data_IF_189122735404
#
_entry.id   IF_189122735404
#
_cell.length_a   1.000
_cell.length_b   1.000
_cell.length_c   1.000
_cell.angle_alpha   90.00
_cell.angle_beta   90.00
_cell.angle_gamma   90.00
#
_symmetry.space_group_name_H-M   'P 1'
#
loop_
_entity.id
_entity.type
_entity.pdbx_description
1 polymer ?
#
# COMPACT_ATOMS: atom_id res chain seq x y z
N UNK A 1 -53.35 -4.42 76.60
CA UNK A 1 -52.45 -3.81 76.13
C UNK A 1 -50.80 -4.26 76.69
N UNK A 2 -49.77 -3.78 76.00
CA UNK A 2 -49.49 -2.99 75.02
C UNK A 2 -48.97 -4.09 73.69
N UNK A 3 -49.01 -3.79 72.38
CA UNK A 3 -48.72 -4.22 70.80
C UNK A 3 -46.94 -4.02 70.29
N UNK A 4 -46.41 -4.97 70.07
CA UNK A 4 -45.19 -4.92 69.40
C UNK A 4 -45.45 -5.75 67.59
N UNK A 5 -45.25 -4.35 67.25
CA UNK A 5 -45.41 -4.58 65.60
C UNK A 5 -43.85 -4.95 65.03
N UNK A 6 -43.51 -6.00 64.28
CA UNK A 6 -41.81 -5.94 64.07
C UNK A 6 -42.52 -5.46 62.56
N UNK A 7 -41.56 -4.50 62.30
CA UNK A 7 -41.51 -3.56 60.56
C UNK A 7 -40.62 -4.55 59.65
N UNK A 8 -42.19 -5.03 58.39
CA UNK A 8 -41.43 -5.50 57.61
C UNK A 8 -40.59 -4.60 56.20
N UNK A 9 -39.36 -5.85 56.25
CA UNK A 9 -38.63 -5.35 55.55
C UNK A 9 -39.08 -5.69 53.80
N UNK A 10 -39.58 -4.20 53.51
CA UNK A 10 -39.77 -4.08 51.87
C UNK A 10 -38.32 -4.59 51.12
N UNK A 11 -38.16 -5.57 50.36
CA UNK A 11 -37.42 -5.71 49.29
C UNK A 11 -37.53 -4.71 48.04
N UNK A 12 -36.74 -4.07 48.47
CA UNK A 12 -36.37 -2.95 46.81
C UNK A 12 -35.37 -4.06 45.85
N UNK A 13 -36.08 -4.76 45.52
CA UNK A 13 -35.67 -5.44 44.09
C UNK A 13 -36.17 -5.52 42.79
N UNK A 14 -37.34 -4.74 42.98
CA UNK A 14 -37.80 -4.13 41.08
C UNK A 14 -36.76 -2.80 40.65
N UNK A 15 -36.10 -2.20 41.37
CA UNK A 15 -35.23 -0.89 40.27
C UNK A 15 -34.55 -1.67 39.12
N UNK A 16 -34.10 -3.20 39.20
CA UNK A 16 -32.64 -3.30 38.78
C UNK A 16 -32.74 -4.05 37.10
N UNK A 17 -34.21 -4.51 37.42
CA UNK A 17 -34.90 -5.41 35.85
C UNK A 17 -35.22 -3.59 34.86
N UNK A 18 -35.71 -2.70 35.37
CA UNK A 18 -36.43 -1.37 34.41
C UNK A 18 -35.39 -0.62 34.12
N UNK A 19 -34.54 -0.58 34.78
CA UNK A 19 -33.39 0.56 34.56
C UNK A 19 -32.46 -0.34 33.43
N UNK A 20 -32.30 -1.61 33.31
CA UNK A 20 -32.20 -2.24 31.82
C UNK A 20 -32.34 -2.33 31.14
N UNK A 21 -34.07 -1.73 30.91
CA UNK A 21 -34.63 -1.52 29.47
C UNK A 21 -34.32 -0.38 28.78
N UNK A 22 -33.92 0.48 29.85
CA UNK A 22 -33.94 2.02 29.36
C UNK A 22 -32.83 2.47 28.94
N UNK A 23 -31.68 1.54 29.16
CA UNK A 23 -30.43 1.89 28.59
C UNK A 23 -29.82 1.17 27.11
N UNK A 24 -31.03 -0.27 26.82
CA UNK A 24 -31.25 -0.78 25.61
C UNK A 24 -31.31 0.55 24.64
N UNK A 25 -32.46 1.34 24.92
CA UNK A 25 -33.47 2.00 24.14
C UNK A 25 -32.58 3.43 23.60
N UNK A 26 -31.72 4.06 25.04
CA UNK A 26 -30.50 5.37 24.63
C UNK A 26 -29.70 4.49 23.94
N UNK A 27 -28.75 2.96 24.11
CA UNK A 27 -28.16 2.94 22.98
C UNK A 27 -28.34 2.51 21.68
N UNK A 28 -30.05 1.80 21.46
CA UNK A 28 -30.53 2.01 20.11
C UNK A 28 -30.45 3.36 19.54
N UNK A 29 -30.56 4.16 19.71
CA UNK A 29 -31.13 5.53 20.35
C UNK A 29 -29.99 6.75 19.61
N UNK A 30 -28.17 6.10 19.88
CA UNK A 30 -27.45 6.64 20.19
C UNK A 30 -26.51 5.54 18.65
N UNK A 31 -26.93 4.48 18.69
CA UNK A 31 -26.41 3.15 17.67
C UNK A 31 -25.86 4.15 15.77
N UNK A 32 -26.92 4.96 15.90
CA UNK A 32 -26.90 4.72 13.99
C UNK A 32 -25.78 6.33 13.96
N UNK A 33 -25.44 7.29 14.81
CA UNK A 33 -24.91 8.21 15.35
C UNK A 33 -23.22 7.72 15.07
N UNK A 34 -23.09 6.49 16.25
CA UNK A 34 -21.88 5.59 16.71
C UNK A 34 -21.50 5.06 15.07
N UNK A 35 -22.51 4.21 14.39
CA UNK A 35 -22.22 3.52 13.42
C UNK A 35 -21.95 5.19 12.04
N UNK A 36 -22.49 5.87 11.75
CA UNK A 36 -22.34 7.28 11.34
C UNK A 36 -20.80 7.53 11.52
N UNK A 37 -20.16 7.51 12.56
CA UNK A 37 -18.62 7.57 13.03
C UNK A 37 -17.48 6.85 12.90
N UNK A 38 -17.56 5.33 13.18
CA UNK A 38 -17.42 4.21 13.42
C UNK A 38 -16.85 4.36 11.53
N UNK A 39 -17.58 4.13 10.66
CA UNK A 39 -17.65 3.61 9.81
C UNK A 39 -16.57 4.17 8.74
N UNK A 40 -16.35 5.24 8.70
CA UNK A 40 -15.18 6.77 8.09
C UNK A 40 -13.89 6.21 8.74
N UNK A 41 -13.59 6.15 9.91
CA UNK A 41 -12.65 5.78 10.85
C UNK A 41 -12.17 4.24 10.52
N UNK A 42 -12.85 3.40 10.10
CA UNK A 42 -12.67 1.53 9.62
C UNK A 42 -11.80 2.40 8.13
N UNK A 43 -12.47 2.83 7.25
CA UNK A 43 -11.59 2.64 5.97
C UNK A 43 -10.39 3.42 6.48
N UNK A 44 -10.22 4.63 7.30
CA UNK A 44 -8.79 5.31 7.34
C UNK A 44 -8.15 4.62 7.57
N UNK A 45 -8.63 3.52 8.89
CA UNK A 45 -7.52 2.29 9.24
C UNK A 45 -6.93 1.54 8.71
N UNK A 46 -7.98 0.73 7.53
CA UNK A 46 -7.56 0.27 7.10
C UNK A 46 -6.67 0.63 5.66
N UNK A 47 -6.55 1.93 4.93
CA UNK A 47 -5.70 2.64 4.45
C UNK A 47 -4.74 2.66 5.06
N UNK A 48 -4.58 3.12 6.37
CA UNK A 48 -2.59 3.47 7.07
C UNK A 48 -2.33 1.83 7.04
N UNK A 49 -3.21 1.02 7.36
CA UNK A 49 -2.72 -0.14 7.59
C UNK A 49 -2.31 -0.81 6.07
N UNK A 50 -2.52 -0.83 4.68
CA UNK A 50 -2.23 -1.20 3.66
C UNK A 50 -0.97 -0.18 3.10
N UNK A 51 -0.78 1.13 3.14
CA UNK A 51 -0.13 1.70 3.79
C UNK A 51 1.62 1.38 4.68
N UNK A 52 1.43 1.27 5.35
CA UNK A 52 2.19 0.45 6.59
C UNK A 52 2.84 -1.05 5.58
N UNK A 53 1.77 -1.72 5.60
CA UNK A 53 2.36 -3.11 4.32
C UNK A 53 3.10 -3.01 3.36
N UNK A 54 2.57 -2.04 2.14
CA UNK A 54 2.96 -1.28 1.13
C UNK A 54 4.83 -1.07 1.30
N UNK A 55 4.70 -0.03 2.57
CA UNK A 55 5.96 0.42 2.71
C UNK A 55 7.17 -0.58 3.39
N UNK A 56 6.76 -1.87 4.30
CA UNK A 56 7.24 -2.66 4.67
C UNK A 56 7.90 -3.53 3.16
N UNK A 57 7.07 -4.21 2.33
CA UNK A 57 7.52 -4.61 1.39
C UNK A 57 8.02 -4.19 0.21
N UNK A 58 8.06 -3.00 0.16
CA UNK A 58 9.24 -1.83 -0.31
C UNK A 58 10.79 -2.44 -0.07
N UNK A 59 10.70 -1.82 1.25
CA UNK A 59 11.82 -2.21 1.74
C UNK A 59 12.45 -3.69 2.42
N UNK A 60 12.06 -4.14 2.29
CA UNK A 60 11.97 -5.82 2.45
C UNK A 60 12.89 -6.47 0.62
N UNK A 61 11.83 -5.83 -0.05
CA UNK A 61 12.07 -6.12 -1.69
C UNK A 61 13.31 -5.88 -1.67
N UNK A 62 13.72 -4.19 -1.77
CA UNK A 62 14.89 -3.81 -2.00
C UNK A 62 16.15 -4.26 -1.27
N UNK A 63 15.82 -4.58 0.23
CA UNK A 63 16.68 -5.26 0.52
C UNK A 63 17.17 -7.03 0.05
N UNK A 64 15.75 -7.30 -0.62
CA UNK A 64 16.15 -9.06 -1.08
C UNK A 64 16.64 -8.95 -1.98
N UNK A 65 16.06 -7.88 -3.17
CA UNK A 65 16.48 -7.67 -4.44
C UNK A 65 18.51 -6.97 -4.58
N UNK A 66 18.68 -6.22 -3.69
CA UNK A 66 19.98 -6.02 -3.99
C UNK A 66 21.14 -6.64 -3.32
N UNK A 67 20.68 -8.10 -2.58
CA UNK A 67 21.19 -8.92 -2.14
C UNK A 67 21.23 -10.64 -3.17
N UNK A 68 20.22 -10.74 -3.19
CA UNK A 68 19.44 -11.96 -4.03
C UNK A 68 19.28 -12.06 -5.36
N UNK A 69 19.18 -10.88 -6.31
CA UNK A 69 18.58 -10.84 -7.38
C UNK A 69 19.55 -11.66 -8.39
N UNK A 70 20.60 -11.83 -8.04
CA UNK A 70 22.11 -12.49 -8.91
C UNK A 70 21.90 -14.51 -8.32
N UNK A 71 21.00 -14.83 -7.84
CA UNK A 71 20.81 -16.08 -6.96
C UNK A 71 19.49 -16.70 -7.22
N UNK A 72 18.36 -15.78 -7.00
CA UNK A 72 16.70 -16.02 -7.63
C UNK A 72 16.43 -15.20 -8.33
N UNK A 73 15.76 -15.67 -9.32
CA UNK A 73 14.27 -14.81 -10.21
C UNK A 73 13.66 -13.71 -9.58
N UNK A 74 13.97 -13.03 -10.16
CA UNK A 74 12.75 -11.79 -9.24
C UNK A 74 11.78 -12.15 -8.80
N UNK A 75 10.87 -12.98 -9.90
CA UNK A 75 9.36 -13.53 -9.43
C UNK A 75 9.40 -14.22 -8.14
N UNK A 76 10.61 -14.97 -8.09
CA UNK A 76 10.51 -15.43 -6.63
C UNK A 76 10.49 -14.58 -5.83
N UNK A 77 11.06 -13.41 -6.09
CA UNK A 77 11.49 -12.42 -4.85
C UNK A 77 10.24 -11.98 -4.55
N UNK A 78 9.11 -10.87 -5.91
CA UNK A 78 8.09 -10.85 -6.03
C UNK A 78 6.83 -11.62 -5.12
N UNK A 79 7.21 -12.57 -5.72
CA UNK A 79 6.21 -13.56 -5.07
C UNK A 79 6.23 -14.00 -3.56
N UNK A 80 7.40 -14.04 -3.09
CA UNK A 80 7.45 -14.45 -1.58
C UNK A 80 6.94 -13.23 -0.80
N UNK A 81 7.22 -11.51 -1.90
CA UNK A 81 6.62 -10.42 -0.76
C UNK A 81 5.11 -10.24 -0.98
N UNK A 82 4.62 -10.85 -1.89
CA UNK A 82 3.09 -10.98 -2.40
C UNK A 82 2.53 -11.58 -1.30
N UNK A 83 3.54 -12.84 -0.32
CA UNK A 83 3.03 -13.61 0.40
C UNK A 83 2.89 -13.77 1.96
N UNK A 84 3.47 -12.49 1.87
CA UNK A 84 3.58 -11.26 3.28
C UNK A 84 3.01 -10.13 3.53
N UNK A 85 2.01 -9.99 2.44
CA UNK A 85 1.14 -8.59 2.39
C UNK A 85 -0.23 -9.21 2.94
N UNK A 86 -1.29 -10.19 3.22
CA UNK A 86 -2.02 -10.33 3.89
C UNK A 86 -2.73 -9.67 5.21
N UNK A 87 -3.46 -8.61 5.67
CA UNK A 87 -4.81 -8.87 4.72
C UNK A 87 -4.97 -8.37 3.21
N UNK A 88 -3.85 -7.55 2.41
CA UNK A 88 -4.04 -7.38 0.93
C UNK A 88 -3.89 -8.42 0.39
N UNK A 89 -5.21 -8.03 -0.65
CA UNK A 89 -5.21 -9.06 -1.82
C UNK A 89 -3.92 -8.31 -2.55
N UNK A 90 -2.82 -8.84 -3.11
CA UNK A 90 -2.02 -8.22 -4.25
C UNK A 90 -2.41 -9.13 -5.64
N UNK A 91 -2.77 -10.26 -5.78
CA UNK A 91 -3.41 -10.78 -6.62
C UNK A 91 -4.43 -9.41 -7.67
N UNK A 92 -5.54 -9.61 -6.81
CA UNK A 92 -6.15 -8.49 -7.31
C UNK A 92 -6.02 -7.00 -7.54
N UNK A 93 -5.56 -6.23 -7.14
CA UNK A 93 -5.38 -5.46 -6.52
C UNK A 93 -3.84 -4.28 -6.59
N UNK A 94 -2.89 -5.11 -6.27
CA UNK A 94 -1.59 -5.41 -5.91
C UNK A 94 -0.85 -5.45 -7.09
N UNK A 95 0.41 -4.31 -7.30
CA UNK A 95 1.41 -4.76 -7.89
C UNK A 95 2.61 -4.18 -7.45
N UNK A 96 4.05 -4.89 -7.85
CA UNK A 96 5.27 -4.55 -7.71
C UNK A 96 6.03 -4.25 -8.69
N UNK A 97 6.78 -3.34 -8.78
CA UNK A 97 7.71 -3.10 -9.64
C UNK A 97 9.51 -2.97 -9.42
N UNK A 98 10.23 -3.78 -10.02
CA UNK A 98 11.73 -3.72 -9.35
C UNK A 98 12.27 -2.97 -10.34
N UNK A 99 13.05 -2.28 -10.77
CA UNK A 99 13.54 -1.00 -11.45
C UNK A 99 15.29 -1.18 -11.19
N UNK A 100 16.15 -1.70 -12.02
CA UNK A 100 17.10 -1.23 -11.57
C UNK A 100 18.42 -0.21 -12.33
N UNK A 101 18.50 0.48 -11.65
CA UNK A 101 19.24 2.23 -11.64
C UNK A 101 20.90 2.22 -11.60
N UNK A 102 21.65 1.94 -12.72
CA UNK A 102 23.05 2.15 -12.84
C UNK A 102 22.94 3.01 -12.91
N UNK A 103 24.50 4.17 -12.34
CA UNK A 103 25.02 4.94 -12.15
C UNK A 103 25.57 5.45 -12.92
N UNK A 104 25.29 7.13 -14.26
CA UNK A 104 25.91 7.00 -15.29
C UNK A 104 27.04 8.09 -15.03
N UNK A 105 27.92 8.17 -16.03
CA UNK A 105 29.05 9.44 -16.21
C UNK A 105 28.65 10.74 -16.74
N UNK A 106 27.28 10.58 -17.10
CA UNK A 106 26.83 11.75 -17.40
C UNK A 106 26.31 13.03 -16.48
N UNK A 107 27.47 13.32 -16.01
CA UNK A 107 27.69 14.32 -15.55
C UNK A 107 27.57 15.92 -16.17
N UNK A 108 26.98 17.12 -15.42
CA UNK A 108 27.41 18.71 -15.81
C UNK A 108 28.98 18.51 -16.33
N UNK A 109 29.76 19.51 -16.93
CA UNK A 109 30.93 19.74 -17.16
C UNK A 109 31.63 20.07 -15.43
N UNK A 110 31.25 20.52 -14.41
CA UNK A 110 31.46 20.29 -13.59
C UNK A 110 31.34 19.53 -12.57
N UNK A 111 31.39 18.10 -12.99
CA UNK A 111 30.73 16.91 -12.25
C UNK A 111 29.48 17.08 -11.12
N UNK A 112 28.44 17.58 -11.77
CA UNK A 112 27.23 17.45 -10.57
C UNK A 112 26.29 16.86 -11.54
N UNK A 113 25.12 16.86 -11.23
CA UNK A 113 23.94 16.42 -11.72
C UNK A 113 23.77 15.38 -12.61
N UNK A 114 24.83 14.05 -12.13
CA UNK A 114 24.83 12.76 -12.75
C UNK A 114 23.83 12.32 -12.49
N UNK A 115 22.97 11.66 -13.72
CA UNK A 115 21.94 10.97 -13.91
C UNK A 115 21.98 9.14 -14.03
N UNK A 116 21.00 8.39 -13.06
CA UNK A 116 20.33 7.52 -13.16
C UNK A 116 20.29 7.40 -14.40
N UNK A 117 20.90 5.97 -14.99
CA UNK A 117 20.25 5.15 -16.24
C UNK A 117 19.59 3.74 -16.10
N UNK A 118 18.30 3.34 -16.26
CA UNK A 118 17.70 1.78 -16.06
C UNK A 118 18.29 1.09 -16.89
N UNK A 119 18.93 0.09 -16.49
CA UNK A 119 19.69 -0.93 -16.70
C UNK A 119 18.63 -2.32 -17.10
N UNK A 120 17.35 -2.26 -16.24
CA UNK A 120 16.33 -3.73 -16.33
C UNK A 120 15.28 -2.65 -15.47
N UNK A 121 14.17 -3.74 -15.94
CA UNK A 121 12.84 -3.23 -15.01
C UNK A 121 12.15 -5.01 -15.53
N UNK A 122 11.95 -4.83 -14.24
CA UNK A 122 10.96 -6.40 -13.59
C UNK A 122 9.68 -5.91 -13.30
N UNK A 123 8.20 -6.52 -13.93
CA UNK A 123 7.27 -6.84 -12.91
C UNK A 123 6.49 -7.88 -12.37
N UNK A 124 6.08 -7.61 -11.75
CA UNK A 124 5.26 -9.20 -10.97
C UNK A 124 4.14 -9.73 -11.80
N UNK A 125 3.95 -10.92 -12.05
CA UNK A 125 3.42 -11.21 -12.63
C UNK A 125 2.12 -11.95 -12.39
N UNK A 126 2.18 -12.35 -10.66
CA UNK A 126 1.07 -12.67 -9.79
C UNK A 126 -0.32 -11.90 -9.81
N UNK A 127 -0.32 -10.80 -10.02
CA UNK A 127 -1.28 -9.71 -10.24
C UNK A 127 -2.71 -9.54 -11.93
N UNK A 128 -3.47 -8.94 -11.52
CA UNK A 128 -4.13 -8.39 -12.59
C UNK A 128 -4.71 -6.99 -12.67
N UNK A 129 -3.83 -6.32 -12.17
CA UNK A 129 -3.91 -4.76 -11.84
C UNK A 129 -2.63 -4.15 -12.40
N UNK A 130 -2.69 -3.41 -12.94
CA UNK A 130 -1.57 -2.87 -14.18
C UNK A 130 -1.26 -1.88 -14.01
N UNK A 131 -0.92 -0.72 -13.00
CA UNK A 131 -0.42 0.49 -12.89
C UNK A 131 1.06 0.75 -13.57
N UNK A 132 1.19 1.94 -14.13
CA UNK A 132 2.16 2.41 -15.01
C UNK A 132 3.38 2.90 -13.75
N UNK A 133 4.76 2.44 -13.89
CA UNK A 133 5.71 2.53 -12.83
C UNK A 133 5.87 4.13 -12.64
N UNK A 134 6.29 4.74 -11.71
CA UNK A 134 6.11 6.06 -11.19
C UNK A 134 8.01 6.20 -11.67
N UNK A 135 9.24 5.67 -11.73
CA UNK A 135 9.85 5.72 -12.35
C UNK A 135 10.40 5.41 -13.28
N UNK A 136 9.86 4.53 -13.88
CA UNK A 136 10.19 4.42 -15.65
C UNK A 136 9.49 3.13 -16.32
N UNK A 137 8.62 3.44 -17.34
CA UNK A 137 7.79 2.27 -17.31
C UNK A 137 8.26 1.88 -19.39
N UNK A 138 8.07 0.35 -18.93
CA UNK A 138 8.40 -0.41 -19.65
C UNK A 138 6.94 -0.41 -20.43
N UNK A 139 7.77 -0.62 -21.76
CA UNK A 139 6.35 -0.04 -22.74
C UNK A 139 6.48 1.09 -23.48
N UNK A 140 7.67 1.71 -23.34
CA UNK A 140 7.60 2.80 -23.41
C UNK A 140 9.14 2.87 -24.62
N UNK A 141 9.21 4.08 -25.57
CA UNK A 141 10.43 3.83 -26.26
C UNK A 141 10.89 2.79 -26.73
N UNK A 142 10.10 2.16 -27.32
CA UNK A 142 10.00 0.06 -28.25
C UNK A 142 10.28 -0.63 -27.24
N UNK A 143 10.45 -0.61 -25.61
CA UNK A 143 10.54 -1.67 -24.51
C UNK A 143 8.98 -2.39 -24.54
N UNK A 144 9.34 -3.31 -24.26
CA UNK A 144 8.10 -4.71 -23.79
C UNK A 144 8.17 -5.42 -23.16
N UNK A 145 7.02 -5.76 -22.00
CA UNK A 145 7.01 -6.70 -21.17
C UNK A 145 7.32 -8.17 -21.82
N UNK A 146 8.54 -8.85 -21.15
CA UNK A 146 8.61 -9.84 -21.83
C UNK A 146 7.33 -11.23 -21.61
N UNK A 147 6.84 -12.09 -22.33
CA UNK A 147 6.13 -12.90 -22.05
C UNK A 147 6.47 -14.39 -22.08
N UNK A 148 7.38 -14.64 -21.56
CA UNK A 148 8.07 -15.96 -20.87
C UNK A 148 8.52 -16.27 -19.12
N UNK A 149 7.28 -15.09 -18.61
CA UNK A 149 6.68 -15.64 -17.36
C UNK A 149 7.95 -14.82 -16.81
N UNK A 150 9.16 -14.40 -16.80
CA UNK A 150 10.20 -14.03 -16.02
C UNK A 150 9.56 -11.98 -15.89
N UNK A 151 8.65 -11.72 -15.94
CA UNK A 151 8.54 -10.20 -15.71
C UNK A 151 9.45 -9.34 -16.10
N UNK A 152 10.65 -9.31 -17.14
CA UNK A 152 11.74 -8.55 -17.26
C UNK A 152 10.93 -7.90 -18.27
N UNK A 153 11.23 -6.59 -18.67
CA UNK A 153 11.23 -5.63 -19.88
C UNK A 153 12.20 -5.86 -20.99
N UNK A 154 12.27 -6.46 -21.74
CA UNK A 154 12.97 -6.17 -22.85
C UNK A 154 12.95 -5.43 -23.86
N UNK A 155 14.02 -5.63 -24.85
CA UNK A 155 14.25 -4.09 -25.92
C UNK A 155 15.16 -3.46 -25.07
N UNK A 156 15.86 -2.91 -23.54
CA UNK A 156 16.19 -2.15 -22.66
C UNK A 156 17.52 -1.50 -23.65
N UNK A 157 17.80 -0.41 -24.07
CA UNK A 157 19.20 -0.36 -24.50
C UNK A 157 20.46 -0.59 -23.96
N UNK A 158 21.58 -1.34 -24.23
CA UNK A 158 22.67 -1.63 -23.10
C UNK A 158 22.99 -0.68 -23.04
N UNK A 159 23.37 -1.02 -21.40
CA UNK A 159 23.76 0.98 -20.51
C UNK A 159 25.20 1.49 -21.40
N UNK A 160 24.50 3.16 -21.59
CA UNK A 160 24.89 3.90 -21.78
C UNK A 160 24.16 5.37 -22.15
N UNK A 161 24.71 5.86 -23.31
CA UNK A 161 23.86 7.06 -23.78
C UNK A 161 22.54 6.96 -24.35
N UNK A 162 22.05 5.55 -25.17
CA UNK A 162 20.54 5.50 -25.73
C UNK A 162 19.77 4.73 -24.64
N UNK A 163 20.51 4.91 -23.66
CA UNK A 163 19.50 4.08 -21.65
C UNK A 163 18.59 5.35 -21.72
N UNK A 164 17.18 4.84 -21.00
CA UNK A 164 16.50 5.77 -20.58
C UNK A 164 16.95 6.78 -18.63
N UNK A 165 16.96 7.69 -18.89
CA UNK A 165 17.85 8.46 -18.04
C UNK A 165 16.22 8.73 -17.00
N UNK A 166 17.03 8.50 -15.37
CA UNK A 166 16.00 8.87 -14.38
C UNK A 166 17.03 9.82 -13.47
N UNK A 167 15.65 10.75 -13.14
CA UNK A 167 16.81 12.25 -12.31
C UNK A 167 16.64 10.77 -10.64
N UNK A 168 16.29 10.17 -10.53
CA UNK A 168 16.02 9.42 -9.08
C UNK A 168 18.13 9.05 -8.66
N UNK A 169 18.30 9.03 -7.62
CA UNK A 169 19.34 9.07 -7.14
C UNK A 169 20.54 9.88 -7.85
N UNK A 170 20.11 11.23 -8.43
CA UNK A 170 21.16 11.95 -9.17
C UNK A 170 21.84 12.62 -7.96
N UNK A 171 23.62 12.31 -8.72
CA UNK A 171 24.68 13.17 -7.85
C UNK A 171 24.73 11.81 -6.68
N UNK A 172 24.06 10.38 -6.39
CA UNK A 172 24.24 9.85 -5.67
C UNK A 172 25.12 8.72 -5.57
N UNK A 173 24.95 8.39 -7.20
CA UNK A 173 25.39 6.89 -7.92
C UNK A 173 26.75 7.52 -8.91
N UNK A 174 28.16 6.56 -8.44
CA UNK A 174 29.26 6.84 -8.88
C UNK A 174 29.04 5.87 -10.38
N UNK A 175 29.33 6.15 -11.45
CA UNK A 175 29.68 5.54 -12.64
C UNK A 175 29.54 3.62 -12.52
N UNK A 176 28.72 3.10 -12.64
CA UNK A 176 28.89 1.81 -12.72
C UNK A 176 28.05 0.95 -11.17
N UNK A 177 28.21 2.08 -10.15
CA UNK A 177 27.31 1.56 -9.02
C UNK A 177 26.00 1.39 -9.51
N UNK A 178 25.12 0.02 -8.99
CA UNK A 178 23.42 -0.47 -9.38
C UNK A 178 23.11 -0.21 -8.15
N UNK A 179 21.88 0.39 -8.09
CA UNK A 179 20.78 0.18 -6.84
C UNK A 179 19.60 0.04 -7.20
N UNK A 180 18.45 -0.50 -6.33
CA UNK A 180 17.65 -0.99 -6.65
C UNK A 180 16.30 -0.08 -6.53
N UNK A 181 15.43 -0.07 -7.10
CA UNK A 181 14.09 0.28 -6.78
C UNK A 181 13.31 -0.39 -6.96
N UNK A 182 12.38 -0.38 -5.25
CA UNK A 182 10.94 -0.91 -5.69
C UNK A 182 9.68 -0.60 -5.39
N UNK A 183 9.02 -0.33 -6.37
CA UNK A 183 8.02 0.25 -6.24
C UNK A 183 6.60 -1.31 -5.99
N UNK A 184 5.88 -0.62 -4.96
CA UNK A 184 4.54 -1.48 -4.81
C UNK A 184 3.38 -0.53 -4.20
N UNK A 185 2.66 -0.66 -5.48
CA UNK A 185 1.12 -0.28 -6.20
C UNK A 185 0.02 -1.35 -5.47
N UNK A 186 -0.91 -0.45 -4.62
CA UNK A 186 -2.19 -0.88 -4.20
C UNK A 186 -3.28 -0.44 -4.59
N UNK A 187 -4.43 -0.50 -5.36
CA UNK A 187 -5.85 -0.13 -5.20
C UNK A 187 -6.44 -0.98 -4.15
N UNK A 188 -6.89 0.11 -3.24
CA UNK A 188 -7.47 -0.12 -2.13
C UNK A 188 -9.32 0.11 -2.20
N UNK A 189 -10.03 -1.03 -2.24
CA UNK A 189 -11.59 -0.62 -2.81
C UNK A 189 -12.37 0.28 -1.50
N UNK A 190 -12.31 0.93 -1.27
CA UNK A 190 -13.12 1.46 -0.04
C UNK A 190 -14.59 1.09 0.68
N UNK A 191 -14.92 0.53 1.61
CA UNK A 191 -15.81 -0.30 1.92
C UNK A 191 -16.93 0.82 1.59
N UNK A 192 -16.93 2.10 1.51
CA UNK A 192 -18.23 2.84 1.82
C UNK A 192 -18.53 3.83 0.44
N UNK A 193 -17.02 3.73 -0.25
CA UNK A 193 -16.46 4.81 -0.75
C UNK A 193 -17.51 6.21 -0.97
N UNK A 194 -17.64 7.14 -1.68
CA UNK A 194 -18.27 8.30 -1.30
C UNK A 194 -19.65 7.92 -1.38
N UNK A 195 -20.15 8.46 -0.13
CA UNK A 195 -21.46 8.16 0.61
C UNK A 195 -22.03 9.49 -0.01
N UNK A 196 -23.16 9.58 -0.91
CA UNK A 196 -23.98 10.24 -1.65
C UNK A 196 -24.96 10.78 -0.59
N UNK A 197 -24.76 11.77 0.10
CA UNK A 197 -25.72 11.71 1.30
C UNK A 197 -26.94 12.86 0.79
N UNK A 198 -27.53 12.90 -0.61
CA UNK A 198 -28.11 13.74 -1.20
C UNK A 198 -27.80 15.46 -1.12
N UNK A 199 -28.14 16.04 -1.94
CA UNK A 199 -28.23 17.61 -2.18
C UNK A 199 -27.02 18.04 -2.24
N UNK A 200 -26.01 16.84 -2.71
CA UNK A 200 -24.38 17.80 -3.42
C UNK A 200 -23.46 16.97 -2.40
N UNK A 201 -23.74 16.81 -1.23
CA UNK A 201 -22.83 16.08 0.05
C UNK A 201 -22.32 14.87 -0.51
N UNK A 202 -21.24 15.01 -0.77
CA UNK A 202 -20.76 13.57 -0.69
C UNK A 202 -19.17 13.68 0.02
N UNK A 203 -18.76 12.17 0.46
CA UNK A 203 -18.54 12.42 1.49
C UNK A 203 -16.83 11.96 0.70
N UNK A 204 -15.38 12.85 1.31
CA UNK A 204 -14.63 12.64 0.29
C UNK A 204 -14.53 11.26 0.20
N UNK A 205 -14.24 10.77 -1.19
CA UNK A 205 -13.45 9.16 -1.03
C UNK A 205 -12.02 9.14 -0.26
N UNK A 206 -11.45 8.40 0.07
CA UNK A 206 -10.20 8.26 0.51
C UNK A 206 -9.51 8.03 -0.69
N UNK A 207 -7.99 8.40 -1.26
CA UNK A 207 -7.14 7.68 -1.97
C UNK A 207 -7.55 6.43 -2.11
N UNK A 208 -8.04 5.58 -3.09
CA UNK A 208 -8.29 4.31 -3.62
C UNK A 208 -6.57 4.01 -3.79
N UNK A 209 -5.28 4.55 -4.62
CA UNK A 209 -4.46 3.77 -4.86
C UNK A 209 -3.49 4.83 -4.25
N UNK A 210 -2.73 3.85 -3.23
CA UNK A 210 -1.64 3.70 -2.37
C UNK A 210 -0.45 3.02 -3.24
N UNK A 211 0.79 3.80 -2.94
CA UNK A 211 2.04 3.86 -3.48
C UNK A 211 2.95 3.55 -2.23
N UNK A 212 3.73 3.18 -2.16
CA UNK A 212 5.18 3.28 -2.04
C UNK A 212 6.70 2.87 -2.88
N UNK A 213 7.91 3.47 -2.90
CA UNK A 213 8.84 3.02 -3.50
C UNK A 213 10.05 3.13 -2.06
N UNK A 214 10.92 2.23 -2.42
CA UNK A 214 11.83 2.26 -1.27
C UNK A 214 13.10 2.03 -2.70
N UNK A 215 14.66 2.80 -2.10
CA UNK A 215 15.88 2.54 -2.84
C UNK A 215 16.36 1.89 -1.88
N UNK A 216 17.71 1.14 -2.64
CA UNK A 216 18.56 0.52 -2.11
C UNK A 216 19.73 0.71 -2.58
#
# INVERSE_FOLDING_TARGET
MPTRIKPGTHSRRNGRRAARGIVSVEMALLLPILVALALPVYDIARNIQAQMILINVSREGANLTSRASLTYPMQTIMSSLTATTPPLNMTAHGMIYITEIMGNNNCDSSGNNCTGIVVAQYRWNGGNYYPASQTWNCGSAGTSWATDGTGSCSNIPAAGAASPVVNLLQGQLSSGQIAYVVEAFYHQTPLIGSLKLGRGIATPALSPNLYAMTVF
#
